data_IF_747751491088
#
_entry.id   IF_747751491088
#
_cell.length_a   1.000
_cell.length_b   1.000
_cell.length_c   1.000
_cell.angle_alpha   90.00
_cell.angle_beta   90.00
_cell.angle_gamma   90.00
#
_symmetry.space_group_name_H-M   'P 1'
#
loop_
_entity.id
_entity.type
_entity.pdbx_description
1 polymer ?
#
# COMPACT_ATOMS: atom_id res chain seq x y z
N UNK A 1 -46.20 9.13 11.65
CA UNK A 1 -46.91 8.21 10.39
C UNK A 1 -46.66 7.02 11.24
N UNK A 2 -47.53 6.17 11.50
CA UNK A 2 -48.02 5.16 11.89
C UNK A 2 -47.00 3.96 11.27
N UNK A 3 -46.01 3.54 12.05
CA UNK A 3 -45.13 2.42 12.32
C UNK A 3 -45.22 1.31 13.51
N UNK A 4 -46.60 1.03 13.47
CA UNK A 4 -47.22 -0.05 14.43
C UNK A 4 -48.32 -0.74 13.82
N UNK A 5 -48.67 -2.06 13.70
CA UNK A 5 -49.09 -3.09 14.39
C UNK A 5 -49.95 -4.04 13.47
N UNK A 6 -50.34 -3.63 12.47
CA UNK A 6 -51.22 -4.21 12.04
C UNK A 6 -51.51 -4.60 10.54
N UNK A 7 -50.55 -4.89 10.09
CA UNK A 7 -50.46 -5.07 8.81
C UNK A 7 -48.86 -6.00 8.64
N UNK A 8 -48.72 -7.05 8.09
CA UNK A 8 -48.01 -7.91 7.66
C UNK A 8 -47.25 -8.41 6.11
N UNK A 9 -46.40 -7.89 5.43
CA UNK A 9 -44.94 -7.45 6.29
C UNK A 9 -45.18 -6.22 6.72
N UNK A 10 -44.03 -5.87 8.09
CA UNK A 10 -44.19 -4.62 8.55
C UNK A 10 -43.14 -3.54 7.46
N UNK A 11 -42.69 -4.28 7.29
CA UNK A 11 -42.37 -3.07 6.39
C UNK A 11 -42.12 -4.16 4.13
N UNK A 12 -43.25 -3.22 4.05
CA UNK A 12 -43.53 -4.11 2.84
C UNK A 12 -42.80 -3.54 1.62
N UNK A 13 -42.43 -2.21 1.96
CA UNK A 13 -41.22 -1.62 0.56
C UNK A 13 -40.32 -2.89 0.21
N UNK A 14 -39.41 -2.51 -1.12
CA UNK A 14 -38.93 -3.52 -1.81
C UNK A 14 -37.43 -3.13 -0.91
N UNK A 15 -37.22 -4.55 -0.47
CA UNK A 15 -35.20 -4.74 -0.42
C UNK A 15 -34.35 -4.16 -1.47
N UNK A 16 -33.56 -3.02 -1.14
CA UNK A 16 -32.42 -2.02 -1.83
C UNK A 16 -31.58 -3.08 -2.01
N UNK A 17 -30.77 -3.66 -3.37
CA UNK A 17 -29.94 -4.46 -3.61
C UNK A 17 -28.46 -2.75 -3.30
N UNK A 18 -27.61 -3.49 -3.17
CA UNK A 18 -26.20 -2.68 -3.54
C UNK A 18 -25.85 -2.88 -4.69
N UNK A 19 -25.69 -1.58 -5.38
CA UNK A 19 -25.32 -0.96 -6.80
C UNK A 19 -24.34 -1.07 -7.52
N UNK A 20 -23.11 -1.75 -6.64
CA UNK A 20 -22.09 -2.17 -7.38
C UNK A 20 -21.29 -3.19 -6.46
N UNK A 21 -20.01 -3.64 -6.99
CA UNK A 21 -19.58 -5.02 -6.12
C UNK A 21 -18.97 -4.21 -4.64
N UNK A 22 -19.19 -5.11 -4.04
CA UNK A 22 -18.95 -4.74 -2.84
C UNK A 22 -17.38 -4.77 -2.17
N UNK A 23 -16.58 -5.91 -2.89
CA UNK A 23 -15.17 -5.46 -2.28
C UNK A 23 -14.71 -4.04 -3.00
N UNK A 24 -14.94 -3.64 -4.57
CA UNK A 24 -14.19 -2.44 -5.04
C UNK A 24 -14.66 -1.17 -4.16
N UNK A 25 -16.43 -1.70 -3.47
CA UNK A 25 -16.79 0.05 -3.00
C UNK A 25 -16.02 -0.02 -1.37
N UNK A 26 -15.61 -0.80 -1.06
CA UNK A 26 -15.09 -1.25 0.32
C UNK A 26 -13.06 -0.79 -0.08
N UNK A 27 -12.87 -0.71 -1.19
CA UNK A 27 -11.68 -0.37 -1.32
C UNK A 27 -11.91 1.27 -1.84
N UNK A 28 -12.26 1.74 -2.40
CA UNK A 28 -12.59 3.18 -2.75
C UNK A 28 -13.35 3.75 -1.46
N UNK A 29 -13.76 3.40 -0.73
CA UNK A 29 -14.17 3.97 0.69
C UNK A 29 -12.85 3.95 1.67
N UNK A 30 -11.96 3.04 1.69
CA UNK A 30 -10.56 3.15 2.70
C UNK A 30 -9.86 4.00 1.79
N UNK A 31 -10.01 4.37 0.46
CA UNK A 31 -8.89 5.17 -0.19
C UNK A 31 -9.98 6.83 0.16
N UNK A 32 -10.72 6.78 0.10
CA UNK A 32 -11.60 8.14 0.09
C UNK A 32 -11.48 8.74 1.43
N UNK A 33 -11.59 7.98 2.43
CA UNK A 33 -11.46 8.09 3.76
C UNK A 33 -10.28 8.42 4.37
N UNK A 34 -8.66 8.05 3.63
CA UNK A 34 -7.96 8.02 3.85
C UNK A 34 -7.56 9.66 2.62
N UNK A 35 -8.00 9.83 1.83
CA UNK A 35 -7.91 11.00 0.87
C UNK A 35 -8.19 11.90 2.11
N UNK A 36 -9.53 11.93 2.57
CA UNK A 36 -10.30 13.02 3.12
C UNK A 36 -9.69 13.16 4.50
N UNK A 37 -9.22 12.48 5.38
CA UNK A 37 -8.10 12.93 6.73
C UNK A 37 -6.77 13.47 5.64
N UNK A 38 -6.38 13.29 4.94
CA UNK A 38 -5.01 13.67 4.32
C UNK A 38 -5.61 15.32 4.01
N UNK A 39 -6.83 15.41 3.81
CA UNK A 39 -7.30 16.91 3.25
C UNK A 39 -7.67 17.68 4.00
N UNK A 40 -8.01 17.01 5.06
CA UNK A 40 -8.36 17.34 6.41
C UNK A 40 -7.12 18.27 7.27
N UNK A 41 -6.26 17.66 6.91
CA UNK A 41 -4.47 17.69 7.95
C UNK A 41 -4.19 19.03 6.92
N UNK A 42 -4.31 19.10 5.24
CA UNK A 42 -3.85 20.18 4.31
C UNK A 42 -3.32 21.52 4.46
N UNK A 43 -4.89 21.80 5.27
CA UNK A 43 -5.11 23.48 5.76
C UNK A 43 -3.95 23.76 6.85
N UNK A 44 -3.37 23.07 7.30
CA UNK A 44 -1.50 22.83 8.66
C UNK A 44 -0.34 22.90 7.58
N UNK A 45 -0.41 22.74 6.39
CA UNK A 45 0.82 23.00 5.20
C UNK A 45 0.28 24.29 4.94
N UNK A 46 1.58 24.35 4.94
CA UNK A 46 2.18 26.57 4.20
C UNK A 46 1.77 26.01 2.51
N UNK A 47 0.90 26.64 1.53
CA UNK A 47 1.33 27.00 0.16
C UNK A 47 0.27 27.43 -0.69
N UNK A 48 0.39 27.74 -1.85
CA UNK A 48 -0.66 28.57 -2.96
C UNK A 48 -1.24 28.15 -3.96
N UNK A 49 -1.41 26.25 -3.52
CA UNK A 49 -1.99 25.70 -4.59
C UNK A 49 -2.90 25.35 -4.46
N UNK A 50 -4.19 25.56 -3.95
CA UNK A 50 -5.56 24.95 -3.52
C UNK A 50 -6.45 24.63 -4.66
N UNK A 51 -6.48 25.84 -5.45
CA UNK A 51 -7.46 25.74 -6.35
C UNK A 51 -7.31 24.64 -7.62
N UNK A 52 -6.34 24.17 -8.02
CA UNK A 52 -6.03 22.87 -8.86
C UNK A 52 -6.07 21.70 -8.44
N UNK A 53 -6.77 21.25 -6.94
CA UNK A 53 -6.22 20.23 -6.66
C UNK A 53 -8.19 20.37 -6.08
N UNK A 54 -8.71 21.32 -6.02
CA UNK A 54 -10.43 21.06 -6.20
C UNK A 54 -11.25 21.15 -7.69
N UNK A 55 -10.48 21.60 -8.88
CA UNK A 55 -11.09 21.02 -10.12
C UNK A 55 -10.50 19.64 -10.41
N UNK A 56 -9.66 18.99 -9.81
CA UNK A 56 -9.23 17.34 -10.39
C UNK A 56 -10.24 16.60 -9.28
N UNK A 57 -10.93 17.24 -8.30
CA UNK A 57 -11.55 16.28 -7.37
C UNK A 57 -13.39 16.03 -7.82
N UNK A 58 -13.62 17.74 -8.20
CA UNK A 58 -14.85 17.57 -8.98
C UNK A 58 -15.28 16.91 -10.15
N UNK A 59 -14.04 17.26 -10.89
CA UNK A 59 -13.75 16.16 -12.77
C UNK A 59 -13.97 14.69 -12.41
N UNK A 60 -13.37 14.11 -11.20
CA UNK A 60 -13.21 13.26 -10.81
C UNK A 60 -14.56 12.12 -10.08
N UNK A 61 -15.35 13.21 -10.02
CA UNK A 61 -16.75 12.88 -9.05
C UNK A 61 -17.55 12.50 -10.44
N UNK A 62 -17.77 13.33 -11.00
CA UNK A 62 -18.64 13.68 -12.40
C UNK A 62 -18.54 12.40 -13.26
N UNK A 63 -17.56 11.64 -13.52
CA UNK A 63 -16.93 10.45 -14.16
C UNK A 63 -17.97 9.16 -13.69
N UNK A 64 -18.06 9.32 -12.29
CA UNK A 64 -18.51 8.52 -11.55
C UNK A 64 -19.88 8.17 -11.32
N UNK A 65 -20.46 9.63 -11.96
CA UNK A 65 -22.20 9.77 -12.05
C UNK A 65 -22.49 9.26 -13.19
N UNK A 66 -21.54 9.43 -14.31
CA UNK A 66 -22.21 9.49 -15.46
C UNK A 66 -22.40 7.51 -16.12
N UNK A 67 -21.43 6.16 -15.37
CA UNK A 67 -21.77 5.14 -15.61
C UNK A 67 -23.02 4.29 -15.01
N UNK A 68 -24.05 5.07 -14.17
CA UNK A 68 -25.17 4.65 -13.98
C UNK A 68 -26.00 4.28 -15.04
N UNK A 69 -25.84 3.04 -15.75
CA UNK A 69 -26.76 2.60 -16.97
C UNK A 69 -27.91 1.74 -16.14
N UNK A 70 -28.94 2.38 -16.19
CA UNK A 70 -30.62 2.23 -15.65
C UNK A 70 -30.60 1.08 -16.74
N UNK A 71 -31.34 -0.55 -15.57
CA UNK A 71 -31.54 -2.10 -16.09
C UNK A 71 -32.29 -1.63 -17.12
N UNK A 72 -32.71 -2.23 -18.66
CA UNK A 72 -33.61 -2.88 -19.95
C UNK A 72 -34.46 -3.62 -19.48
N UNK A 73 -35.91 -3.12 -18.89
CA UNK A 73 -36.82 -4.14 -18.98
C UNK A 73 -37.20 -4.78 -20.41
N UNK A 74 -37.02 -6.30 -20.07
CA UNK A 74 -37.78 -7.05 -21.41
C UNK A 74 -38.31 -8.30 -21.29
N UNK A 75 -39.47 -8.61 -21.47
CA UNK A 75 -40.45 -9.66 -21.25
C UNK A 75 -41.00 -9.38 -19.69
N UNK A 76 -41.56 -8.25 -18.85
CA UNK A 76 -41.97 -8.06 -17.41
C UNK A 76 -41.17 -8.85 -16.40
N UNK A 77 -39.55 -9.27 -17.09
CA UNK A 77 -38.58 -9.44 -16.28
C UNK A 77 -37.29 -8.21 -15.61
N UNK A 78 -36.85 -8.11 -14.96
CA UNK A 78 -35.26 -7.24 -14.84
C UNK A 78 -34.20 -8.50 -15.24
N UNK A 79 -33.61 -8.23 -16.27
CA UNK A 79 -32.44 -9.09 -16.93
C UNK A 79 -31.80 -8.41 -16.41
N UNK A 80 -31.21 -8.55 -14.89
CA UNK A 80 -30.26 -8.22 -14.51
C UNK A 80 -29.44 -8.97 -14.55
N UNK A 81 -28.58 -9.77 -14.94
CA UNK A 81 -27.39 -11.34 -14.19
C UNK A 81 -26.71 -11.10 -13.62
N UNK A 82 -25.89 -11.38 -12.99
CA UNK A 82 -24.04 -11.43 -12.78
C UNK A 82 -23.74 -11.84 -11.53
N UNK A 83 -23.78 -13.23 -12.61
CA UNK A 83 -23.52 -14.16 -11.68
C UNK A 83 -21.51 -14.65 -11.50
N UNK A 84 -21.33 -15.23 -10.18
CA UNK A 84 -20.05 -15.51 -10.29
C UNK A 84 -19.65 -16.89 -9.99
N UNK A 85 -18.34 -17.40 -10.92
CA UNK A 85 -18.33 -18.80 -10.47
C UNK A 85 -16.73 -18.93 -10.36
N UNK A 86 -16.37 -19.02 -9.30
CA UNK A 86 -14.56 -19.03 -8.82
C UNK A 86 -13.83 -19.72 -8.94
N UNK A 87 -12.94 -20.20 -9.06
CA UNK A 87 -11.86 -21.00 -9.51
C UNK A 87 -10.53 -21.02 -8.63
N UNK A 88 -10.95 -20.20 -7.45
CA UNK A 88 -9.38 -20.25 -6.63
C UNK A 88 -9.08 -21.35 -5.64
N UNK A 89 -7.83 -21.48 -5.34
CA UNK A 89 -7.31 -22.47 -4.55
C UNK A 89 -8.32 -22.93 -3.48
N UNK A 90 -9.37 -23.87 -3.16
CA UNK A 90 -10.30 -24.30 -1.90
C UNK A 90 -11.52 -24.44 -2.33
N UNK A 91 -11.34 -23.57 -3.63
CA UNK A 91 -12.98 -23.49 -4.00
C UNK A 91 -12.93 -24.19 -5.34
N UNK A 92 -14.57 -25.47 -5.05
CA UNK A 92 -15.08 -26.10 -6.41
C UNK A 92 -15.68 -25.87 -7.19
N UNK A 93 -15.16 -25.40 -8.68
CA UNK A 93 -15.75 -24.63 -9.55
C UNK A 93 -16.74 -25.66 -10.08
N UNK A 94 -16.73 -27.20 -10.15
CA UNK A 94 -17.51 -28.13 -10.22
C UNK A 94 -19.08 -28.37 -9.64
N UNK A 95 -18.88 -28.02 -8.58
CA UNK A 95 -19.42 -28.14 -7.31
C UNK A 95 -21.08 -26.37 -7.54
N UNK A 96 -20.07 -25.00 -7.10
CA UNK A 96 -20.77 -24.34 -7.86
C UNK A 96 -21.99 -24.23 -9.07
N UNK A 97 -20.89 -24.86 -10.08
CA UNK A 97 -21.81 -24.85 -11.66
C UNK A 97 -23.01 -26.04 -11.46
N UNK A 98 -23.08 -26.85 -10.60
CA UNK A 98 -24.04 -27.88 -10.04
C UNK A 98 -25.15 -27.01 -9.33
N UNK A 99 -24.67 -26.24 -8.56
CA UNK A 99 -26.10 -25.52 -7.63
C UNK A 99 -26.47 -24.24 -8.41
N UNK A 100 -25.61 -23.94 -9.36
CA UNK A 100 -26.30 -23.19 -10.74
C UNK A 100 -27.52 -23.87 -11.13
N UNK A 101 -27.19 -24.96 -11.69
CA UNK A 101 -27.96 -25.89 -12.41
C UNK A 101 -28.73 -25.78 -11.15
N UNK A 102 -29.61 -26.35 -10.60
CA UNK A 102 -30.12 -26.31 -9.55
C UNK A 102 -30.65 -25.41 -8.87
N UNK A 103 -30.23 -24.23 -9.12
CA UNK A 103 -31.06 -22.88 -9.16
C UNK A 103 -31.88 -22.72 -10.42
N UNK A 104 -31.65 -23.25 -11.44
CA UNK A 104 -32.14 -22.95 -12.84
C UNK A 104 -31.94 -21.31 -13.04
N UNK A 105 -31.16 -21.29 -13.69
CA UNK A 105 -30.36 -19.86 -14.11
C UNK A 105 -30.22 -19.74 -15.61
N UNK A 106 -30.48 -18.72 -16.07
CA UNK A 106 -30.96 -18.86 -17.71
C UNK A 106 -29.25 -19.13 -18.83
N UNK A 107 -30.16 -19.85 -19.95
CA UNK A 107 -29.23 -20.58 -20.23
C UNK A 107 -27.83 -20.23 -21.18
N UNK A 108 -28.00 -18.82 -21.53
CA UNK A 108 -26.58 -18.06 -22.06
C UNK A 108 -25.80 -17.94 -20.45
N UNK A 109 -26.47 -18.14 -19.48
CA UNK A 109 -25.07 -17.95 -17.84
C UNK A 109 -24.50 -19.46 -17.65
N UNK A 110 -25.74 -20.41 -17.67
CA UNK A 110 -25.53 -21.32 -17.65
C UNK A 110 -24.36 -22.44 -18.85
N UNK A 111 -24.59 -22.38 -20.10
CA UNK A 111 -23.90 -22.62 -21.21
C UNK A 111 -22.11 -21.61 -21.22
N UNK A 112 -22.40 -20.67 -20.67
CA UNK A 112 -21.01 -20.07 -20.29
C UNK A 112 -20.18 -20.73 -19.40
N UNK A 113 -20.88 -20.88 -18.42
CA UNK A 113 -20.35 -21.41 -16.82
C UNK A 113 -19.96 -22.94 -17.19
N UNK A 114 -20.26 -23.49 -18.24
CA UNK A 114 -19.95 -24.88 -18.42
C UNK A 114 -18.50 -25.04 -19.24
N UNK A 115 -18.75 -23.93 -19.96
CA UNK A 115 -17.06 -23.73 -20.44
C UNK A 115 -16.24 -23.37 -19.97
N UNK A 116 -16.54 -22.97 -18.91
CA UNK A 116 -15.15 -22.82 -17.77
C UNK A 116 -14.88 -24.19 -16.73
N UNK A 117 -15.71 -24.72 -17.09
CA UNK A 117 -16.19 -26.59 -16.19
C UNK A 117 -14.58 -26.95 -16.56
N UNK A 118 -14.10 -27.61 -14.94
CA UNK A 118 -12.46 -28.65 -15.27
C UNK A 118 -12.93 -29.80 -16.16
N UNK A 119 -13.75 -30.58 -16.71
CA UNK A 119 -13.84 -31.40 -18.02
C UNK A 119 -14.46 -30.72 -19.35
N UNK A 120 -13.79 -29.34 -19.41
CA UNK A 120 -14.92 -29.38 -20.93
C UNK A 120 -13.59 -29.22 -21.85
N UNK A 121 -14.43 -29.83 -22.94
CA UNK A 121 -12.82 -29.98 -23.96
C UNK A 121 -12.18 -28.50 -24.63
N UNK A 122 -12.72 -27.47 -23.99
CA UNK A 122 -11.57 -26.12 -24.72
C UNK A 122 -10.38 -26.33 -23.62
N UNK A 123 -10.71 -27.17 -22.32
CA UNK A 123 -9.17 -26.57 -21.85
C UNK A 123 -9.12 -25.27 -20.25
N UNK A 124 -10.23 -24.31 -21.02
CA UNK A 124 -9.77 -22.96 -20.29
C UNK A 124 -10.23 -22.78 -19.28
N UNK A 125 -10.63 -23.37 -18.56
CA UNK A 125 -10.32 -23.93 -16.87
C UNK A 125 -9.11 -23.74 -16.26
N UNK A 126 -7.89 -24.90 -17.02
CA UNK A 126 -6.65 -25.35 -16.39
C UNK A 126 -6.04 -23.73 -16.81
N UNK A 127 -6.22 -23.26 -17.55
CA UNK A 127 -5.26 -21.77 -18.18
C UNK A 127 -5.87 -20.79 -17.42
N UNK A 128 -6.73 -20.21 -17.33
CA UNK A 128 -7.20 -19.33 -16.96
C UNK A 128 -7.43 -19.52 -15.38
N UNK A 129 -7.60 -20.83 -14.36
CA UNK A 129 -7.04 -20.79 -12.87
C UNK A 129 -5.60 -20.75 -12.70
N UNK A 130 -4.46 -21.46 -13.28
CA UNK A 130 -3.26 -21.25 -13.45
C UNK A 130 -2.77 -19.38 -13.50
N UNK A 131 -3.19 -18.93 -14.98
CA UNK A 131 -2.74 -17.50 -15.18
C UNK A 131 -3.94 -16.36 -13.75
N UNK A 132 -4.48 -16.46 -13.08
CA UNK A 132 -5.51 -15.92 -12.29
C UNK A 132 -4.60 -16.01 -10.42
N UNK A 133 -3.95 -17.52 -10.77
CA UNK A 133 -3.29 -17.72 -9.29
C UNK A 133 -2.03 -16.99 -9.75
N UNK A 134 -1.08 -17.03 -10.57
CA UNK A 134 -0.20 -16.51 -10.44
C UNK A 134 0.07 -14.67 -10.89
N UNK A 135 -1.05 -14.43 -11.18
CA UNK A 135 -1.30 -13.05 -11.39
C UNK A 135 -1.51 -12.65 -10.11
N UNK A 136 -2.32 -13.08 -9.23
CA UNK A 136 -2.53 -12.98 -8.02
C UNK A 136 -1.92 -12.51 -7.39
N UNK A 137 -0.79 -13.21 -6.78
CA UNK A 137 0.68 -13.81 -6.29
C UNK A 137 1.63 -12.81 -6.65
N UNK A 138 1.55 -12.14 -8.08
CA UNK A 138 2.39 -11.40 -8.07
C UNK A 138 2.32 -9.88 -7.90
N UNK A 139 0.48 -9.91 -7.82
CA UNK A 139 -0.45 -8.47 -7.62
C UNK A 139 0.19 -8.44 -6.23
N UNK A 140 -0.11 -9.44 -4.86
CA UNK A 140 0.19 -9.24 -3.66
C UNK A 140 1.67 -8.87 -3.38
N UNK A 141 2.89 -9.46 -4.11
CA UNK A 141 3.91 -9.13 -4.00
C UNK A 141 4.54 -7.54 -4.42
N UNK A 142 3.78 -7.50 -5.68
CA UNK A 142 3.83 -5.61 -5.84
C UNK A 142 3.25 -4.60 -4.69
N UNK A 143 1.77 -5.39 -4.15
CA UNK A 143 1.45 -4.47 -3.07
C UNK A 143 2.22 -4.33 -1.68
N UNK A 144 3.16 -5.55 -1.28
CA UNK A 144 3.73 -5.64 -0.58
C UNK A 144 5.34 -4.89 -0.54
N UNK A 145 5.49 -4.75 -1.63
CA UNK A 145 6.38 -3.86 -2.27
C UNK A 145 6.24 -2.10 -1.91
N UNK A 146 4.95 -2.32 -2.62
CA UNK A 146 4.50 -0.77 -2.27
C UNK A 146 4.39 -0.15 -1.10
N UNK A 147 3.91 -1.16 0.20
CA UNK A 147 3.81 -0.91 1.45
C UNK A 147 5.06 -0.52 1.71
N UNK A 148 6.28 -0.94 1.88
CA UNK A 148 7.69 -1.52 1.76
C UNK A 148 8.23 0.39 1.02
N UNK A 149 7.86 0.44 0.05
CA UNK A 149 8.51 1.70 -0.95
C UNK A 149 7.88 3.34 0.21
N UNK A 150 6.33 3.11 0.29
CA UNK A 150 6.39 4.33 1.72
C UNK A 150 6.65 4.02 3.14
N UNK A 151 6.86 3.10 3.64
CA UNK A 151 7.57 3.35 4.64
C UNK A 151 9.14 3.32 4.69
N UNK A 152 9.56 3.03 3.57
CA UNK A 152 11.14 3.25 3.19
C UNK A 152 11.23 5.08 2.26
N UNK A 153 10.06 5.67 2.18
CA UNK A 153 10.06 6.89 1.70
C UNK A 153 9.46 8.12 2.83
N UNK A 154 9.31 7.60 3.80
CA UNK A 154 9.21 8.19 5.16
C UNK A 154 9.88 8.34 5.91
N UNK A 155 11.09 7.87 6.00
CA UNK A 155 12.72 7.98 6.24
C UNK A 155 13.53 8.10 5.62
N UNK A 156 15.38 8.82 6.25
CA UNK A 156 15.89 9.55 5.38
C UNK A 156 16.60 8.43 4.27
N UNK A 157 15.96 6.73 3.76
CA UNK A 157 16.57 5.97 3.41
C UNK A 157 16.07 5.97 1.91
N UNK A 158 15.63 7.47 0.70
CA UNK A 158 15.02 7.63 0.21
C UNK A 158 15.69 6.50 -1.46
N UNK A 159 16.75 5.91 -1.18
CA UNK A 159 17.50 5.08 -2.29
C UNK A 159 16.43 3.74 -2.52
N UNK A 160 16.44 3.55 -1.05
CA UNK A 160 16.07 1.94 -1.41
C UNK A 160 14.26 2.30 -0.97
N UNK A 161 13.31 3.33 -1.11
CA UNK A 161 12.29 3.78 -1.42
C UNK A 161 12.03 3.18 -2.63
N UNK A 162 13.42 4.49 -3.31
CA UNK A 162 12.72 4.53 -5.31
C UNK A 162 13.05 2.89 -5.76
N UNK A 163 14.08 2.40 -5.60
CA UNK A 163 13.78 0.65 -5.34
C UNK A 163 13.13 -0.24 -5.44
N UNK A 164 12.55 -0.41 -4.52
CA UNK A 164 11.16 -1.15 -4.19
C UNK A 164 9.63 -0.43 -4.89
N UNK A 165 9.84 0.61 -5.11
CA UNK A 165 9.33 0.93 -6.11
C UNK A 165 9.09 0.91 -7.54
N UNK A 166 10.39 0.76 -7.94
CA UNK A 166 10.60 0.12 -9.19
C UNK A 166 10.36 -1.34 -8.71
N UNK A 167 10.87 -1.87 -7.73
CA UNK A 167 10.41 -3.31 -7.70
C UNK A 167 9.13 -3.84 -8.36
N UNK A 168 7.53 -2.80 -7.28
CA UNK A 168 6.45 -2.81 -7.41
C UNK A 168 5.95 -2.64 -8.64
N UNK A 169 6.74 -1.66 -9.69
CA UNK A 169 6.76 -1.55 -11.22
C UNK A 169 6.77 -2.81 -11.75
N UNK A 170 7.86 -3.91 -12.04
CA UNK A 170 8.13 -4.60 -12.09
C UNK A 170 7.23 -5.95 -12.14
N UNK A 171 6.82 -5.82 -10.92
CA UNK A 171 5.88 -6.84 -10.55
C UNK A 171 4.62 -7.26 -10.97
N UNK A 172 3.98 -5.84 -11.67
CA UNK A 172 3.02 -5.45 -11.88
C UNK A 172 3.13 -5.71 -13.45
N UNK A 173 4.01 -5.38 -14.28
CA UNK A 173 4.52 -5.62 -15.70
C UNK A 173 4.58 -7.38 -15.68
N UNK A 174 5.04 -8.09 -14.82
CA UNK A 174 5.41 -9.37 -14.51
C UNK A 174 4.03 -10.34 -14.66
N UNK A 175 3.34 -9.53 -13.43
CA UNK A 175 1.62 -10.33 -13.35
C UNK A 175 1.02 -10.08 -15.08
N UNK A 176 0.75 -8.89 -15.57
CA UNK A 176 0.30 -8.53 -17.13
C UNK A 176 0.84 -9.65 -17.63
N UNK A 177 2.19 -10.09 -18.21
CA UNK A 177 2.99 -11.08 -18.93
C UNK A 177 2.82 -12.23 -18.55
N UNK A 178 2.37 -12.47 -17.45
CA UNK A 178 2.24 -14.14 -16.85
C UNK A 178 0.25 -14.42 -17.54
N UNK A 179 -0.09 -13.51 -17.70
CA UNK A 179 -1.44 -13.21 -17.28
C UNK A 179 -1.57 -13.50 -19.32
N UNK A 180 -0.92 -12.65 -19.61
CA UNK A 180 -1.17 -12.62 -21.35
C UNK A 180 -0.64 -13.60 -22.31
N UNK A 181 0.27 -14.58 -21.39
CA UNK A 181 1.21 -15.66 -21.86
C UNK A 181 0.09 -16.82 -21.42
N UNK A 182 -0.45 -16.93 -20.63
CA UNK A 182 -0.74 -17.53 -20.05
C UNK A 182 -2.31 -17.96 -20.59
N UNK A 183 -2.72 -16.84 -21.10
CA UNK A 183 -4.12 -16.70 -21.99
C UNK A 183 -4.05 -16.77 -23.68
N UNK A 184 -2.66 -16.40 -23.80
CA UNK A 184 -2.06 -16.42 -25.16
C UNK A 184 -1.53 -18.22 -25.61
N UNK A 185 -1.37 -18.88 -24.74
CA UNK A 185 -1.80 -20.57 -25.07
C UNK A 185 -2.61 -21.23 -25.43
N UNK A 186 -3.53 -20.53 -25.08
CA UNK A 186 -5.24 -21.22 -25.23
C UNK A 186 -5.37 -21.80 -26.21
N UNK A 187 -6.15 -22.97 -26.57
CA UNK A 187 -6.86 -22.88 -28.10
C UNK A 187 -8.13 -22.23 -28.21
N UNK A 188 -8.24 -21.98 -29.69
CA UNK A 188 -9.05 -21.32 -29.94
C UNK A 188 -10.46 -22.14 -29.58
N UNK A 189 -11.69 -21.51 -28.21
CA UNK A 189 -13.01 -21.90 -27.79
C UNK A 189 -13.59 -21.10 -28.92
N UNK A 190 -14.66 -21.20 -29.46
CA UNK A 190 -15.62 -20.77 -30.16
C UNK A 190 -16.64 -20.73 -29.13
N UNK A 191 -17.06 -19.43 -28.55
CA UNK A 191 -18.05 -19.05 -27.76
C UNK A 191 -19.12 -18.38 -28.74
N UNK A 192 -20.39 -19.66 -29.02
CA UNK A 192 -21.58 -19.65 -29.71
C UNK A 192 -22.66 -18.59 -28.82
N UNK A 193 -23.17 -17.54 -28.82
CA UNK A 193 -24.68 -17.37 -28.62
C UNK A 193 -25.82 -16.91 -29.26
N UNK A 194 -26.36 -18.13 -29.70
CA UNK A 194 -27.27 -17.86 -31.04
C UNK A 194 -26.70 -17.74 -32.40
N UNK A 195 -27.02 -16.75 -32.88
CA UNK A 195 -26.07 -16.34 -34.30
C UNK A 195 -24.88 -15.62 -34.08
N UNK A 196 -24.61 -15.36 -32.84
CA UNK A 196 -23.48 -13.91 -32.45
C UNK A 196 -22.15 -15.09 -31.91
N UNK A 197 -20.94 -14.59 -32.48
CA UNK A 197 -19.72 -14.93 -31.15
C UNK A 197 -19.34 -14.46 -30.37
N UNK A 198 -19.09 -14.74 -29.09
CA UNK A 198 -17.86 -13.92 -28.26
C UNK A 198 -17.27 -13.72 -28.57
N UNK A 199 -16.28 -13.28 -28.59
CA UNK A 199 -14.63 -12.67 -28.63
C UNK A 199 -14.19 -11.67 -27.38
N UNK A 200 -13.50 -12.63 -26.42
CA UNK A 200 -12.96 -11.96 -25.55
C UNK A 200 -11.93 -11.26 -25.97
N UNK A 201 -11.55 -9.52 -24.87
CA UNK A 201 -10.39 -9.00 -25.31
C UNK A 201 -10.18 -8.32 -23.82
N UNK A 202 -8.82 -8.08 -24.07
CA UNK A 202 -8.38 -7.76 -22.59
C UNK A 202 -8.89 -6.20 -22.11
N UNK A 203 -9.57 -6.52 -20.90
CA UNK A 203 -10.66 -5.82 -20.22
C UNK A 203 -9.89 -4.34 -19.53
N UNK A 204 -10.38 -3.49 -18.65
CA UNK A 204 -9.91 -2.36 -18.34
C UNK A 204 -9.09 -2.85 -17.05
N UNK A 205 -9.15 -3.26 -16.33
CA UNK A 205 -8.07 -4.01 -15.21
C UNK A 205 -6.80 -3.92 -15.71
N UNK A 206 -6.78 -4.76 -16.83
CA UNK A 206 -5.90 -5.01 -18.02
C UNK A 206 -4.79 -3.67 -17.99
N UNK A 207 -5.56 -2.57 -18.37
CA UNK A 207 -4.81 -1.22 -18.91
C UNK A 207 -4.54 -0.82 -17.75
N UNK A 208 -5.63 -0.65 -16.43
CA UNK A 208 -5.10 0.06 -15.64
C UNK A 208 -3.80 -0.41 -14.93
N UNK A 209 -3.95 -1.82 -14.75
CA UNK A 209 -2.74 -2.31 -14.50
C UNK A 209 -1.25 -1.84 -15.08
N UNK A 210 -1.68 -1.94 -16.43
CA UNK A 210 -0.41 -1.62 -17.12
C UNK A 210 0.07 -0.25 -17.06
N UNK A 211 -0.78 0.85 -16.65
CA UNK A 211 -0.34 2.21 -16.67
C UNK A 211 0.04 2.12 -15.34
N UNK A 212 -0.40 1.48 -14.84
CA UNK A 212 -0.05 1.52 -12.73
C UNK A 212 1.37 1.38 -12.63
N UNK A 213 1.51 0.27 -13.92
CA UNK A 213 2.97 -0.50 -13.45
C UNK A 213 4.36 0.38 -13.98
N UNK A 214 3.31 1.34 -15.42
CA UNK A 214 4.69 2.11 -16.16
C UNK A 214 4.78 3.42 -15.33
N UNK A 215 4.22 3.82 -14.44
CA UNK A 215 4.05 5.11 -13.71
C UNK A 215 4.85 4.42 -12.46
N UNK A 216 4.75 3.40 -11.98
CA UNK A 216 5.81 3.52 -10.67
C UNK A 216 7.51 2.60 -11.07
N UNK A 217 7.17 2.02 -12.59
CA UNK A 217 8.77 2.12 -12.57
C UNK A 217 9.27 3.41 -13.14
N UNK A 218 8.27 4.87 -13.89
CA UNK A 218 8.95 5.88 -14.20
C UNK A 218 9.06 6.45 -12.95
N UNK A 219 8.72 5.91 -12.23
CA UNK A 219 9.15 7.57 -10.69
C UNK A 219 10.06 6.53 -9.86
N UNK A 220 9.75 5.38 -9.87
CA UNK A 220 11.20 4.67 -9.18
C UNK A 220 12.64 5.09 -9.96
N UNK A 221 12.58 4.72 -11.39
CA UNK A 221 13.84 5.39 -11.67
C UNK A 221 14.31 6.54 -11.94
N UNK A 222 13.08 7.63 -11.79
CA UNK A 222 13.04 8.81 -11.73
C UNK A 222 14.46 9.55 -10.49
N UNK A 223 13.24 8.31 -9.35
CA UNK A 223 14.06 8.30 -7.89
C UNK A 223 15.65 8.61 -7.93
N UNK A 224 16.19 7.11 -8.96
CA UNK A 224 17.08 6.95 -8.45
C UNK A 224 18.41 7.75 -9.58
N UNK A 225 17.44 7.89 -10.45
CA UNK A 225 18.62 8.81 -11.21
C UNK A 225 18.65 9.90 -10.63
N UNK A 226 17.94 11.07 -10.17
CA UNK A 226 17.92 12.02 -9.32
C UNK A 226 18.86 12.25 -7.98
N UNK A 227 18.98 10.77 -7.40
CA UNK A 227 19.64 10.51 -6.51
C UNK A 227 21.43 10.25 -6.97
N UNK A 228 21.54 10.13 -8.25
CA UNK A 228 22.88 10.01 -8.78
C UNK A 228 23.39 11.59 -9.38
N UNK A 229 22.25 11.80 -9.78
CA UNK A 229 22.87 13.41 -10.35
C UNK A 229 22.84 14.61 -9.08
N UNK A 230 22.17 15.11 -8.06
CA UNK A 230 21.89 15.56 -7.10
C UNK A 230 21.67 15.09 -5.59
N UNK A 231 22.29 14.71 -4.91
CA UNK A 231 22.26 13.72 -3.44
C UNK A 231 21.51 14.74 -2.68
N UNK A 232 22.35 16.17 -2.86
CA UNK A 232 22.40 17.04 -1.89
C UNK A 232 20.25 17.75 -2.16
N UNK A 233 19.92 18.04 -3.16
CA UNK A 233 19.02 18.78 -3.52
C UNK A 233 18.02 18.10 -3.16
N UNK A 234 18.01 16.39 -3.27
CA UNK A 234 16.79 15.52 -2.99
C UNK A 234 16.60 15.48 -1.74
N UNK A 235 17.77 15.56 -0.86
CA UNK A 235 17.65 15.30 1.00
C UNK A 235 17.09 16.84 1.00
N UNK A 236 17.44 18.04 0.65
CA UNK A 236 16.93 19.45 0.83
C UNK A 236 15.36 19.55 0.53
N UNK A 237 14.19 19.10 -0.48
CA UNK A 237 13.01 18.88 -1.23
C UNK A 237 12.56 17.85 0.05
N UNK A 238 12.92 17.13 0.31
CA UNK A 238 12.37 16.28 1.41
C UNK A 238 12.56 16.45 2.76
N UNK A 239 13.75 16.90 3.33
CA UNK A 239 14.30 17.83 4.55
C UNK A 239 13.24 19.13 4.77
N UNK A 240 13.05 20.04 3.68
CA UNK A 240 12.47 20.89 3.79
C UNK A 240 10.90 21.16 4.05
N UNK A 241 10.64 20.00 4.15
CA UNK A 241 9.11 19.60 4.80
C UNK A 241 9.31 19.44 6.27
N UNK A 242 10.27 19.15 7.11
CA UNK A 242 10.53 19.28 8.23
C UNK A 242 11.33 20.14 8.99
N UNK A 243 12.36 21.15 7.93
CA UNK A 243 13.16 22.32 8.40
C UNK A 243 12.50 23.46 7.97
N UNK A 244 11.84 24.14 7.99
CA UNK A 244 11.82 25.83 8.32
C UNK A 244 11.42 26.60 9.89
N UNK A 245 12.49 26.88 10.65
CA UNK A 245 12.16 27.83 11.20
C UNK A 245 13.63 29.18 11.02
N UNK A 246 13.77 29.36 10.38
CA UNK A 246 14.68 30.14 9.71
C UNK A 246 14.93 31.86 10.29
N UNK A 247 15.83 31.69 11.58
CA UNK A 247 15.80 33.33 12.28
C UNK A 247 17.53 33.23 12.53
N UNK A 248 18.25 33.38 11.60
CA UNK A 248 19.39 34.71 12.16
C UNK A 248 20.75 34.18 10.60
N UNK A 249 20.62 35.58 10.05
CA UNK A 249 21.85 35.50 9.22
C UNK A 249 23.31 35.38 9.61
N UNK A 250 24.64 34.91 8.77
CA UNK A 250 25.68 34.82 9.25
C UNK A 250 26.65 33.97 7.96
N UNK A 251 26.89 34.59 6.70
CA UNK A 251 28.21 34.36 5.94
C UNK A 251 29.48 33.51 6.69
N UNK A 252 30.34 32.98 5.34
CA UNK A 252 30.31 31.52 5.31
C UNK A 252 32.18 31.42 5.20
N UNK A 253 32.27 30.84 6.17
CA UNK A 253 34.25 30.11 6.57
C UNK A 253 34.18 29.20 6.45
N UNK A 254 35.64 28.37 5.75
CA UNK A 254 35.91 27.11 5.25
C UNK A 254 35.77 25.78 6.58
N UNK A 255 36.01 24.76 6.10
CA UNK A 255 36.34 23.26 7.03
C UNK A 255 37.42 23.28 7.51
N UNK A 256 37.38 22.49 8.69
CA UNK A 256 38.37 21.98 9.65
C UNK A 256 37.25 21.08 10.58
N UNK A 257 38.13 20.01 11.09
CA UNK A 257 38.01 18.88 11.91
C UNK A 257 38.63 19.48 13.22
N UNK A 258 37.92 19.78 14.42
CA UNK A 258 38.58 19.76 15.69
C UNK A 258 37.67 19.66 16.85
N UNK A 259 38.04 18.59 17.55
CA UNK A 259 37.26 18.12 19.12
C UNK A 259 36.33 19.13 19.83
N UNK A 260 35.86 18.83 20.64
CA UNK A 260 34.85 19.18 21.38
C UNK A 260 35.80 19.83 22.39
N UNK A 261 35.60 22.00 22.98
CA UNK A 261 36.33 22.21 23.90
C UNK A 261 35.44 22.32 25.38
N UNK A 262 35.65 21.55 26.29
CA UNK A 262 34.94 21.95 28.00
C UNK A 262 34.93 23.00 27.87
N UNK A 263 34.30 23.82 28.89
CA UNK A 263 34.14 24.93 29.16
C UNK A 263 34.72 24.77 31.01
N UNK A 264 35.43 25.90 31.46
CA UNK A 264 35.97 25.87 32.60
C UNK A 264 34.43 26.43 33.06
N UNK A 265 34.25 26.35 34.35
CA UNK A 265 33.31 26.92 35.43
C UNK A 265 33.82 28.11 36.37
N UNK A 266 33.58 28.87 36.45
CA UNK A 266 33.97 30.33 36.99
C UNK A 266 34.09 30.09 38.91
N UNK A 267 35.03 31.02 38.90
CA UNK A 267 35.55 31.25 40.30
C UNK A 267 34.37 31.82 41.34
N UNK A 268 34.80 31.01 42.42
CA UNK A 268 33.59 32.03 43.78
C UNK A 268 34.50 31.91 45.03
N UNK A 269 34.51 33.36 46.31
CA UNK A 269 36.16 33.54 46.45
C UNK A 269 36.47 33.15 47.63
N UNK A 270 38.15 33.32 48.09
CA UNK A 270 38.02 33.37 49.40
C UNK A 270 37.32 33.29 50.67
N UNK A 271 37.98 32.36 51.72
CA UNK A 271 38.13 32.64 53.29
C UNK A 271 39.54 33.00 53.51
N UNK A 272 39.67 33.92 54.37
CA UNK A 272 40.39 34.50 55.14
C UNK A 272 41.85 33.63 55.94
N UNK A 273 42.96 34.26 56.21
CA UNK A 273 43.87 33.53 56.95
C UNK A 273 43.88 34.08 58.89
N UNK A 274 44.38 33.30 59.60
CA UNK A 274 45.24 33.92 60.66
C UNK A 274 45.33 32.80 61.81
N UNK A 275 46.15 32.62 62.49
CA UNK A 275 46.94 31.06 62.80
C UNK A 275 47.30 30.53 64.19
N UNK A 276 48.33 29.42 64.39
CA UNK A 276 49.12 28.88 65.13
C UNK A 276 48.45 28.03 66.40
N UNK A 277 48.90 26.83 66.56
CA UNK A 277 49.68 26.45 68.09
C UNK A 277 50.15 25.11 67.65
N UNK A 278 50.92 25.16 68.16
CA UNK A 278 51.89 23.82 68.04
C UNK A 278 51.88 22.29 68.88
N UNK A 279 52.28 20.90 68.64
CA UNK A 279 53.16 20.26 69.14
C UNK A 279 52.44 18.51 69.20
N UNK A 280 53.48 17.50 68.97
CA UNK A 280 53.60 16.52 69.59
C UNK A 280 53.08 15.43 70.03
N UNK A 281 53.86 14.29 69.73
CA UNK A 281 53.92 13.10 69.77
C UNK A 281 52.62 11.96 70.14
N UNK A 282 53.36 10.79 70.16
CA UNK A 282 52.64 9.54 70.85
C UNK A 282 51.62 8.54 69.46
N UNK A 283 52.69 7.54 69.18
CA UNK A 283 52.81 6.25 69.49
C UNK A 283 51.50 5.03 69.46
N UNK A 284 51.60 3.96 69.29
CA UNK A 284 50.96 2.78 69.47
C UNK A 284 49.56 2.59 68.27
N UNK A 285 48.70 2.04 67.97
CA UNK A 285 49.48 0.23 67.68
C UNK A 285 48.21 -0.27 67.33
N UNK A 286 48.23 -1.12 66.22
CA UNK A 286 47.82 -2.45 65.68
C UNK A 286 48.30 -3.54 65.07
N UNK A 287 48.75 -3.98 65.58
CA UNK A 287 49.40 -5.34 65.02
C UNK A 287 48.15 -6.63 64.73
N UNK A 288 48.75 -7.46 63.75
CA UNK A 288 48.56 -9.01 63.82
C UNK A 288 47.56 -9.53 62.18
N UNK A 289 48.04 -10.64 61.52
CA UNK A 289 49.08 -11.26 61.73
C UNK A 289 49.52 -11.65 60.26
N UNK A 290 51.09 -12.39 59.95
CA UNK A 290 50.92 -12.87 58.81
C UNK A 290 50.76 -14.68 58.88
N UNK A 291 50.58 -15.20 58.00
CA UNK A 291 51.87 -16.44 57.56
C UNK A 291 52.34 -16.90 56.13
N UNK A 292 53.46 -16.59 56.34
CA UNK A 292 54.61 -17.45 56.16
C UNK A 292 54.28 -17.93 54.53
N UNK A 293 55.38 -17.23 53.51
CA UNK A 293 55.58 -17.94 52.96
C UNK A 293 56.38 -19.54 52.51
N UNK A 294 57.06 -20.19 51.68
CA UNK A 294 58.15 -19.63 51.26
C UNK A 294 57.73 -20.02 49.42
N UNK A 295 59.29 -19.16 48.95
CA UNK A 295 59.46 -19.70 47.35
C UNK A 295 59.61 -20.94 46.72
N UNK A 296 59.34 -21.55 45.50
CA UNK A 296 60.08 -22.31 44.91
C UNK A 296 60.33 -21.79 43.53
N UNK A 297 61.63 -21.42 43.13
CA UNK A 297 62.64 -21.56 41.93
C UNK A 297 61.88 -22.35 40.61
N UNK A 298 61.68 -22.08 39.47
CA UNK A 298 62.04 -21.90 38.37
C UNK A 298 60.91 -21.32 37.23
#
# INVERSE_FOLDING_TARGET
MAALGHTFPFYAGPKPTFPMDTTSATIVMIFLTALATFVVILPGIRGKTRLFWLLRVVTSLFIGAAILGTPVQQLNETINYNEEFTWRLGENYAEEYAKALEKGLPDPVLYLAEKFTPRSPCGLYRHYRLAGHYASATLWLAFLCWLLANVMLSMPVLVYGGHMLLATGIFQLLALLFFSMATSLTPPCPLRLGASVLLTHHGPAFWITLTTGLLCVLLGLATVVAHRMQPHRLKAFFNQSVDEDPMLEGSPEEGGLLSPRYRPMADSPEPQDIPLSEASSAKACCEETHPREPECAL
#
